data_IF_163495646189
#
_entry.id   IF_163495646189
#
_cell.length_a   1.000
_cell.length_b   1.000
_cell.length_c   1.000
_cell.angle_alpha   90.00
_cell.angle_beta   90.00
_cell.angle_gamma   90.00
#
_symmetry.space_group_name_H-M   'P 1'
#
loop_
_entity.id
_entity.type
_entity.pdbx_description
1 polymer ?
#
# COMPACT_ATOMS: atom_id res chain seq x y z
N UNK A 1 0.44 59.57 -23.99
CA UNK A 1 -0.35 58.54 -23.31
C UNK A 1 -0.05 57.33 -23.52
N UNK A 2 0.71 56.60 -23.15
CA UNK A 2 1.41 55.11 -23.09
C UNK A 2 0.56 54.41 -21.82
N UNK A 3 -0.59 53.56 -22.49
CA UNK A 3 -1.15 52.48 -21.84
C UNK A 3 -0.55 51.10 -21.56
N UNK A 4 0.64 50.58 -20.65
CA UNK A 4 0.92 49.62 -20.68
C UNK A 4 -0.32 48.99 -19.90
N UNK A 5 -1.03 47.60 -20.27
CA UNK A 5 -1.57 46.75 -19.62
C UNK A 5 -0.64 45.85 -19.63
N UNK A 6 -0.38 45.66 -18.40
CA UNK A 6 0.15 44.80 -17.49
C UNK A 6 -0.60 43.45 -17.64
N UNK A 7 -0.71 42.54 -18.65
CA UNK A 7 -1.51 41.14 -18.60
C UNK A 7 -0.85 40.68 -17.76
N UNK A 8 -0.72 40.30 -16.06
CA UNK A 8 -0.17 39.28 -15.55
C UNK A 8 -0.98 38.02 -15.73
N UNK A 9 -0.82 37.24 -16.85
CA UNK A 9 -1.57 36.00 -16.35
C UNK A 9 -0.64 34.99 -15.35
N UNK A 10 -0.78 34.83 -14.46
CA UNK A 10 -0.43 33.80 -13.72
C UNK A 10 -0.85 32.47 -13.83
N UNK A 11 -0.65 31.80 -14.89
CA UNK A 11 -0.68 30.14 -15.06
C UNK A 11 -0.01 29.48 -13.85
N UNK A 12 -1.53 29.28 -12.94
CA UNK A 12 -1.45 28.04 -11.78
C UNK A 12 -1.82 27.23 -12.45
N UNK A 13 -0.11 26.59 -12.82
CA UNK A 13 -0.22 25.16 -12.78
C UNK A 13 -0.94 24.40 -11.56
N UNK A 14 -1.43 22.92 -11.69
CA UNK A 14 -2.34 22.28 -11.20
C UNK A 14 -1.12 21.57 -9.95
N UNK A 15 -0.73 22.06 -8.65
CA UNK A 15 0.01 21.52 -8.13
C UNK A 15 -0.76 20.04 -8.07
N UNK A 16 0.28 19.18 -8.23
CA UNK A 16 -0.27 17.60 -8.14
C UNK A 16 -0.84 17.66 -6.85
N UNK A 17 -2.09 17.79 -6.84
CA UNK A 17 -3.28 17.37 -5.43
C UNK A 17 -2.57 16.02 -5.29
N UNK A 18 -2.42 15.39 -4.41
CA UNK A 18 -2.78 13.87 -3.85
C UNK A 18 -4.14 13.26 -4.47
N UNK A 19 -4.56 12.62 -4.55
CA UNK A 19 -5.87 12.28 -5.02
C UNK A 19 -6.38 11.67 -3.50
N UNK A 20 -7.24 11.90 -3.49
CA UNK A 20 -7.97 11.35 -1.99
C UNK A 20 -8.75 9.59 -2.07
N UNK A 21 -8.28 9.35 -3.21
CA UNK A 21 -8.64 8.15 -3.37
C UNK A 21 -7.05 7.25 -3.48
N UNK A 22 -6.36 6.13 -2.67
CA UNK A 22 -5.38 5.39 -2.80
C UNK A 22 -5.49 4.23 -2.95
N UNK A 23 -4.43 3.49 -3.56
CA UNK A 23 -4.61 1.53 -3.71
C UNK A 23 -3.11 1.15 -3.56
N UNK A 24 -3.45 0.69 -2.07
CA UNK A 24 -2.15 0.22 -1.95
C UNK A 24 -2.22 -1.04 -2.10
N UNK A 25 -0.90 -1.47 -2.52
CA UNK A 25 -0.45 -3.22 -2.78
C UNK A 25 0.61 -3.95 -1.73
N UNK A 26 -0.05 -4.65 -0.87
CA UNK A 26 1.25 -5.30 0.22
C UNK A 26 1.90 -6.32 -0.03
N UNK A 27 3.14 -6.64 -0.16
CA UNK A 27 3.45 -7.79 0.08
C UNK A 27 3.77 -8.12 -1.41
N UNK A 28 4.36 -9.23 -2.28
CA UNK A 28 4.46 -9.56 -3.67
C UNK A 28 3.34 -9.86 -4.68
N UNK A 29 2.41 -10.27 -3.63
CA UNK A 29 0.92 -10.35 -4.18
C UNK A 29 0.32 -9.40 -4.58
N UNK A 30 0.39 -8.41 -3.84
CA UNK A 30 -0.34 -7.03 -3.45
C UNK A 30 0.08 -6.16 -4.49
N UNK A 31 1.38 -6.26 -4.64
CA UNK A 31 2.62 -5.34 -5.77
C UNK A 31 2.12 -5.69 -7.15
N UNK A 32 2.15 -7.12 -7.43
CA UNK A 32 1.85 -7.20 -8.51
C UNK A 32 0.04 -6.88 -9.07
N UNK A 33 -0.64 -6.85 -8.19
CA UNK A 33 -2.05 -6.61 -8.24
C UNK A 33 -1.78 -4.84 -9.04
N UNK A 34 -1.22 -3.87 -7.90
CA UNK A 34 -1.39 -2.90 -7.85
C UNK A 34 -0.35 -2.57 -9.87
N UNK A 35 1.01 -3.35 -9.55
CA UNK A 35 1.55 -2.75 -11.24
C UNK A 35 0.98 -3.07 -12.30
N UNK A 36 0.19 -4.23 -12.13
CA UNK A 36 -1.31 -4.39 -13.02
C UNK A 36 -2.17 -3.31 -13.13
N UNK A 37 -3.03 -2.88 -12.61
CA UNK A 37 -3.76 -1.42 -12.04
C UNK A 37 -3.24 -0.64 -13.26
N UNK A 38 -1.76 0.05 -12.36
CA UNK A 38 -0.99 0.76 -12.63
C UNK A 38 -0.99 1.15 -14.44
N UNK A 39 -0.28 0.15 -15.14
CA UNK A 39 -0.45 -0.28 -16.31
C UNK A 39 -1.61 -0.02 -17.24
N UNK A 40 -2.49 -0.52 -16.76
CA UNK A 40 -3.94 -0.07 -17.48
C UNK A 40 -4.11 1.86 -17.84
N UNK A 41 -3.44 2.50 -17.06
CA UNK A 41 -3.68 3.97 -17.12
C UNK A 41 -4.58 4.40 -16.32
N UNK A 42 -5.40 3.70 -15.15
CA UNK A 42 -6.25 3.94 -14.16
C UNK A 42 -5.78 5.30 -13.90
N UNK A 43 -6.99 6.38 -13.69
CA UNK A 43 -6.62 7.97 -13.12
C UNK A 43 -7.59 8.06 -11.75
N UNK A 44 -7.28 9.02 -11.58
CA UNK A 44 -8.02 9.46 -9.76
C UNK A 44 -7.74 8.92 -8.72
N UNK A 45 -6.38 8.02 -8.84
CA UNK A 45 -5.78 7.21 -7.77
C UNK A 45 -4.74 7.20 -7.67
N UNK A 46 -3.82 7.10 -6.16
CA UNK A 46 -2.51 6.77 -6.20
C UNK A 46 -2.49 5.37 -6.15
N UNK A 47 -1.10 5.45 -6.65
CA UNK A 47 -1.14 4.34 -6.42
C UNK A 47 0.28 3.86 -5.39
N UNK A 48 0.30 2.96 -4.94
CA UNK A 48 1.28 3.05 -3.67
C UNK A 48 1.58 0.92 -3.53
N UNK A 49 3.11 0.93 -3.45
CA UNK A 49 3.06 -0.72 -3.29
C UNK A 49 4.35 -0.61 -2.09
N UNK A 50 4.45 -1.35 -1.04
CA UNK A 50 4.67 -1.38 0.12
C UNK A 50 5.33 -2.99 -0.14
N UNK A 51 6.21 -3.30 0.29
CA UNK A 51 7.06 -4.55 0.32
C UNK A 51 8.25 -4.65 1.29
N UNK A 52 8.40 -5.78 2.03
CA UNK A 52 9.69 -6.16 2.78
C UNK A 52 11.08 -6.64 1.88
N UNK A 53 10.46 -6.93 0.79
CA UNK A 53 11.62 -7.19 -0.28
C UNK A 53 12.08 -5.91 -1.23
N UNK A 54 12.83 -5.24 -1.30
CA UNK A 54 13.99 -4.07 -2.10
C UNK A 54 13.68 -4.51 -3.81
N UNK A 55 14.19 -5.84 -3.57
CA UNK A 55 14.06 -6.09 -5.43
C UNK A 55 12.96 -6.10 -6.17
N UNK A 56 11.87 -6.79 -5.90
CA UNK A 56 10.67 -6.14 -6.04
C UNK A 56 9.86 -4.98 -6.07
N UNK A 57 10.68 -4.28 -5.04
CA UNK A 57 10.01 -2.55 -4.99
C UNK A 57 10.95 -1.67 -6.47
N UNK A 58 11.85 -2.12 -6.61
CA UNK A 58 12.56 -1.61 -7.38
C UNK A 58 11.95 -2.09 -8.98
N UNK A 59 11.44 -3.46 -9.23
CA UNK A 59 10.95 -3.81 -10.08
C UNK A 59 9.92 -3.05 -10.57
N UNK A 60 9.14 -2.56 -9.68
CA UNK A 60 7.82 -2.20 -9.85
C UNK A 60 7.73 -1.00 -10.33
N UNK A 61 6.58 -0.59 -11.82
CA UNK A 61 6.73 0.74 -12.27
C UNK A 61 6.14 1.80 -11.30
N UNK A 62 5.56 1.90 -10.58
CA UNK A 62 5.08 2.14 -9.05
C UNK A 62 5.78 3.41 -9.14
N UNK A 63 5.56 4.19 -8.96
CA UNK A 63 6.11 5.48 -8.18
C UNK A 63 6.64 5.76 -7.14
N UNK A 64 5.08 5.76 -6.25
CA UNK A 64 5.43 5.74 -4.70
C UNK A 64 5.42 4.17 -4.08
N UNK A 65 6.95 4.14 -3.56
CA UNK A 65 7.01 2.36 -2.97
C UNK A 65 7.74 3.17 -1.87
N UNK A 66 7.34 1.96 -0.41
CA UNK A 66 7.16 1.86 0.90
C UNK A 66 8.40 0.63 1.11
N UNK A 67 9.36 0.80 1.73
CA UNK A 67 9.98 -0.30 1.95
C UNK A 67 9.73 -0.83 3.50
N UNK A 68 8.93 -1.34 4.16
CA UNK A 68 8.88 -1.91 4.84
C UNK A 68 10.14 -2.80 5.42
N UNK A 69 10.37 -2.34 6.83
CA UNK A 69 11.54 -2.85 7.99
C UNK A 69 12.33 -3.16 7.17
N UNK A 70 12.91 -1.70 7.02
CA UNK A 70 14.35 -1.49 6.26
C UNK A 70 15.38 -2.12 7.22
N UNK A 71 15.50 -2.19 8.49
CA UNK A 71 16.75 -2.49 9.53
C UNK A 71 15.85 -4.19 9.55
N UNK A 72 14.85 -4.65 10.32
CA UNK A 72 14.43 -5.52 10.63
C UNK A 72 14.37 -6.56 9.33
N UNK A 73 14.30 -6.53 7.98
CA UNK A 73 14.49 -7.16 6.68
C UNK A 73 15.50 -7.17 5.97
N UNK A 74 16.40 -6.15 5.87
CA UNK A 74 17.48 -5.61 5.08
C UNK A 74 17.34 -6.21 3.57
N UNK A 75 15.64 -5.49 3.62
CA UNK A 75 15.32 -5.99 2.26
C UNK A 75 15.11 -6.98 1.10
N UNK A 76 15.46 -8.26 2.54
CA UNK A 76 15.24 -9.97 2.16
C UNK A 76 14.19 -10.44 1.77
N UNK A 77 13.23 -9.26 2.44
CA UNK A 77 11.89 -9.83 2.20
C UNK A 77 11.16 -10.43 3.77
N UNK A 78 10.04 -10.84 3.96
CA UNK A 78 9.77 -11.44 5.52
C UNK A 78 9.62 -12.76 5.40
N UNK A 79 10.34 -13.82 4.50
CA UNK A 79 10.70 -15.34 4.69
C UNK A 79 9.56 -16.09 4.68
N UNK A 80 7.93 -15.54 4.55
CA UNK A 80 6.94 -16.17 4.51
C UNK A 80 6.27 -16.17 5.99
N UNK A 81 6.95 -15.62 6.92
CA UNK A 81 6.63 -15.26 8.54
C UNK A 81 6.08 -14.02 8.50
N UNK A 82 4.53 -14.46 8.73
CA UNK A 82 3.46 -13.16 9.08
C UNK A 82 3.54 -12.20 10.15
N UNK A 83 4.62 -12.51 11.48
CA UNK A 83 5.00 -11.70 12.59
C UNK A 83 6.23 -11.04 12.27
N UNK A 84 6.88 -11.49 10.82
CA UNK A 84 7.85 -10.17 10.41
C UNK A 84 7.31 -9.49 9.45
N UNK A 85 6.33 -9.59 8.98
CA UNK A 85 5.59 -8.81 7.98
C UNK A 85 4.65 -7.57 8.83
N UNK A 86 4.51 -8.22 10.36
CA UNK A 86 3.68 -7.19 11.31
C UNK A 86 4.72 -6.56 12.03
N UNK A 87 5.90 -6.64 11.97
CA UNK A 87 6.97 -5.80 12.66
C UNK A 87 7.70 -4.98 11.58
N UNK A 88 7.76 -5.47 10.41
CA UNK A 88 8.15 -4.66 9.19
C UNK A 88 7.33 -3.15 9.09
N UNK A 89 5.49 -3.55 9.48
CA UNK A 89 5.00 -2.61 9.01
C UNK A 89 4.93 -1.15 9.75
N UNK A 90 5.02 -1.85 11.52
CA UNK A 90 5.62 -1.38 12.88
C UNK A 90 6.71 -0.04 12.84
N UNK A 91 7.53 -0.53 12.33
CA UNK A 91 9.11 -0.45 12.24
C UNK A 91 8.70 1.06 10.90
N UNK A 92 8.16 1.00 10.03
CA UNK A 92 7.46 1.89 9.03
C UNK A 92 6.60 2.91 9.38
N UNK A 93 6.06 2.89 10.41
CA UNK A 93 4.91 3.16 10.97
C UNK A 93 4.45 5.10 10.67
N UNK A 94 5.92 5.61 10.72
CA UNK A 94 5.67 7.18 10.66
C UNK A 94 5.83 7.83 9.12
N UNK A 95 6.37 6.56 7.83
CA UNK A 95 6.20 7.15 6.69
C UNK A 95 4.88 6.44 6.46
N UNK A 96 4.58 5.42 6.62
CA UNK A 96 2.84 4.89 6.14
C UNK A 96 1.87 5.65 6.62
N UNK A 97 2.34 6.33 7.89
CA UNK A 97 1.19 7.77 8.56
C UNK A 97 1.44 8.78 7.70
N UNK A 98 2.52 9.49 7.12
CA UNK A 98 2.80 10.53 6.51
C UNK A 98 1.78 10.65 5.05
N UNK A 99 2.11 9.21 4.35
CA UNK A 99 1.10 9.03 3.07
C UNK A 99 0.16 8.64 3.20
N UNK A 100 -0.80 8.17 4.20
CA UNK A 100 -2.09 8.31 4.43
C UNK A 100 -2.73 9.47 5.58
N UNK A 101 -2.10 10.48 5.73
CA UNK A 101 -2.73 11.70 6.28
C UNK A 101 -3.01 12.57 5.32
N UNK A 102 -1.89 12.77 4.45
CA UNK A 102 -2.27 13.41 3.04
C UNK A 102 -3.64 13.52 2.38
N UNK A 103 -4.71 13.91 2.25
CA UNK A 103 -5.80 13.85 2.02
C UNK A 103 -6.40 12.80 1.61
N UNK A 104 -6.12 11.89 2.41
CA UNK A 104 -6.77 10.51 2.29
C UNK A 104 -7.78 10.13 2.80
N UNK A 105 -9.09 10.00 1.61
CA UNK A 105 -10.21 9.12 2.43
C UNK A 105 -10.90 8.08 2.06
N UNK A 106 -10.19 7.34 1.00
CA UNK A 106 -10.49 6.13 0.65
C UNK A 106 -9.13 5.32 0.48
N UNK A 107 -9.00 4.32 1.41
CA UNK A 107 -8.04 3.98 0.80
C UNK A 107 -8.21 2.01 0.43
N UNK A 108 -8.11 1.57 -0.49
CA UNK A 108 -7.95 0.28 -1.53
C UNK A 108 -6.67 -0.53 -0.89
N UNK A 109 -7.09 -1.99 -0.05
CA UNK A 109 -5.30 -2.64 0.44
C UNK A 109 -6.25 -4.14 -0.41
N UNK A 110 -4.56 -3.98 -1.10
CA UNK A 110 -4.52 -5.16 -1.87
C UNK A 110 -3.19 -6.19 -1.59
N UNK A 111 -3.67 -7.20 -0.90
CA UNK A 111 -2.53 -8.57 -0.38
C UNK A 111 -2.90 -9.78 -1.23
N UNK A 112 -1.69 -10.54 -1.11
CA UNK A 112 -1.91 -12.16 -1.15
C UNK A 112 -1.84 -12.67 0.38
N UNK A 113 -2.75 -13.13 0.81
CA UNK A 113 -2.49 -13.88 2.27
C UNK A 113 -2.02 -15.42 1.55
N UNK A 114 -1.36 -15.38 3.35
CA UNK A 114 -0.57 -16.55 2.85
C UNK A 114 1.17 -16.66 3.25
N UNK A 115 1.12 -15.64 2.31
CA UNK A 115 2.82 -15.27 2.83
C UNK A 115 3.35 -14.68 3.98
N UNK A 116 4.56 -13.46 4.02
CA UNK A 116 5.12 -13.37 5.45
C UNK A 116 4.46 -11.43 5.60
N UNK A 117 4.79 -11.22 4.28
CA UNK A 117 4.24 -9.21 3.99
C UNK A 117 2.87 -8.87 3.90
N UNK A 118 2.39 -9.90 2.94
CA UNK A 118 0.99 -9.12 2.73
C UNK A 118 -0.11 -9.86 3.88
N UNK A 119 0.34 -11.13 4.46
CA UNK A 119 -0.74 -11.84 5.49
C UNK A 119 -0.44 -10.85 6.69
N UNK A 120 1.10 -10.00 7.48
CA UNK A 120 1.22 -9.61 8.39
C UNK A 120 1.18 -8.04 8.32
N UNK A 121 1.69 -7.43 7.81
CA UNK A 121 1.66 -5.88 7.54
C UNK A 121 0.09 -5.56 6.79
N UNK A 122 -0.82 -6.24 5.65
CA UNK A 122 -2.07 -5.50 5.34
C UNK A 122 -2.87 -5.32 6.78
N UNK A 123 -2.95 -5.89 7.57
CA UNK A 123 -3.65 -5.76 8.76
C UNK A 123 -3.60 -4.98 9.67
N UNK A 124 -2.10 -4.52 9.57
CA UNK A 124 -1.84 -3.06 10.62
C UNK A 124 -1.61 -1.37 10.15
N UNK A 125 -1.59 -1.92 8.47
CA UNK A 125 -2.15 -0.49 7.48
C UNK A 125 -3.33 -0.21 7.44
N UNK A 126 -4.44 -1.05 7.13
CA UNK A 126 -5.66 -1.22 8.21
C UNK A 126 -6.23 -0.71 8.94
N UNK A 127 -5.47 -0.56 10.38
CA UNK A 127 -5.65 -0.36 11.92
C UNK A 127 -5.60 1.13 11.60
N UNK A 128 -4.21 1.19 10.91
CA UNK A 128 -3.68 2.90 10.91
C UNK A 128 -4.32 3.25 9.99
N UNK A 129 -4.91 2.93 9.00
CA UNK A 129 -6.00 4.04 7.89
C UNK A 129 -7.05 3.86 8.79
N UNK A 130 -8.10 2.93 9.70
CA UNK A 130 -8.96 3.20 10.56
C UNK A 130 -8.88 4.45 11.75
N UNK A 131 -7.52 4.38 12.47
CA UNK A 131 -7.25 5.14 13.38
C UNK A 131 -7.49 6.98 12.79
N UNK A 132 -7.29 6.83 10.77
CA UNK A 132 -7.18 7.79 10.69
C UNK A 132 -8.67 8.43 10.28
N UNK A 133 -9.48 7.49 10.67
CA UNK A 133 -10.61 7.97 9.86
C UNK A 133 -11.29 7.95 8.08
N UNK A 134 -10.02 6.85 8.31
CA UNK A 134 -9.85 6.56 6.20
C UNK A 134 -10.94 5.22 5.73
N UNK A 135 -11.86 5.74 5.07
CA UNK A 135 -12.75 4.40 4.54
C UNK A 135 -12.13 3.52 3.80
N UNK A 136 -11.82 2.17 4.67
CA UNK A 136 -11.08 1.26 4.18
C UNK A 136 -10.98 -0.09 3.47
N UNK A 137 -10.91 -0.81 2.31
CA UNK A 137 -12.06 -1.82 1.37
C UNK A 137 -10.31 -2.77 1.49
N UNK A 138 -10.09 -3.65 2.17
CA UNK A 138 -9.80 -5.17 1.41
C UNK A 138 -9.70 -5.87 0.76
N UNK A 139 -8.88 -6.02 -0.68
CA UNK A 139 -9.29 -7.16 -1.02
C UNK A 139 -8.44 -8.25 -1.44
N UNK A 140 -8.31 -9.20 -1.24
CA UNK A 140 -6.90 -10.29 -0.66
C UNK A 140 -7.43 -11.72 -2.18
N UNK A 141 -6.08 -11.88 -1.99
CA UNK A 141 -6.39 -13.25 -2.44
C UNK A 141 -6.14 -14.34 -1.20
N UNK A 142 -6.33 -15.58 -1.43
CA UNK A 142 -6.40 -16.97 -0.28
C UNK A 142 -5.66 -18.08 -1.32
N UNK A 143 -4.82 -18.70 -0.58
CA UNK A 143 -3.84 -19.46 -1.88
C UNK A 143 -4.80 -20.81 -1.66
N UNK A 144 -4.64 -21.35 -3.13
CA UNK A 144 -5.13 -22.49 -3.25
C UNK A 144 -5.00 -23.79 -2.57
N UNK A 145 -5.57 -24.87 -2.37
CA UNK A 145 -5.70 -26.32 -1.49
C UNK A 145 -4.29 -27.01 -1.69
N UNK A 146 -3.79 -26.69 -2.95
CA UNK A 146 -2.81 -27.49 -3.55
C UNK A 146 -1.16 -26.30 -3.20
N UNK A 147 -1.76 -25.70 -2.57
CA UNK A 147 -0.01 -24.54 -1.92
C UNK A 147 0.54 -25.05 -0.73
N UNK A 148 -0.32 -25.63 -0.15
CA UNK A 148 -0.07 -26.42 1.29
C UNK A 148 -0.97 -25.55 2.61
N UNK A 149 -1.25 -26.31 3.59
CA UNK A 149 -1.91 -26.53 4.72
C UNK A 149 -1.29 -25.04 5.81
N UNK A 150 0.20 -24.88 5.80
CA UNK A 150 0.51 -23.85 6.48
C UNK A 150 0.31 -22.77 6.04
N UNK A 151 0.14 -22.16 4.52
CA UNK A 151 -0.11 -21.25 3.52
C UNK A 151 -1.57 -20.94 4.20
N UNK A 152 -2.75 -21.74 3.76
CA UNK A 152 -4.33 -21.95 4.07
C UNK A 152 -3.90 -21.60 5.82
N UNK A 153 -3.94 -21.81 6.47
CA UNK A 153 -3.85 -21.37 7.99
C UNK A 153 -3.11 -19.81 8.45
N UNK A 154 -2.06 -19.34 7.77
CA UNK A 154 -1.89 -18.00 7.83
C UNK A 154 -2.33 -16.97 6.92
N UNK A 155 -3.07 -17.71 6.05
CA UNK A 155 -4.22 -16.73 5.10
C UNK A 155 -5.24 -17.03 5.87
N UNK A 156 -6.00 -17.80 6.43
CA UNK A 156 -7.10 -17.78 7.18
C UNK A 156 -7.05 -16.55 8.87
N UNK A 157 -5.72 -16.44 9.12
CA UNK A 157 -5.56 -15.86 10.91
C UNK A 157 -5.55 -14.81 10.24
N UNK A 158 -4.80 -14.57 8.93
CA UNK A 158 -4.38 -12.86 8.00
C UNK A 158 -6.05 -12.16 7.98
N UNK A 159 -6.61 -12.50 7.07
CA UNK A 159 -8.23 -12.51 7.09
C UNK A 159 -8.81 -12.13 8.09
N UNK A 160 -8.61 -12.96 8.75
CA UNK A 160 -9.90 -12.74 10.56
C UNK A 160 -8.82 -11.62 10.96
N UNK A 161 -7.87 -11.10 10.91
CA UNK A 161 -7.24 -10.04 11.65
C UNK A 161 -7.45 -8.56 10.59
N UNK A 162 -7.41 -8.54 9.53
CA UNK A 162 -8.01 -7.57 8.46
C UNK A 162 -9.09 -7.33 8.71
N UNK A 163 -10.11 -8.22 8.70
CA UNK A 163 -11.75 -8.07 8.97
C UNK A 163 -12.10 -7.35 9.69
N UNK A 164 -10.90 -7.32 10.78
CA UNK A 164 -11.47 -6.19 12.05
C UNK A 164 -11.49 -4.96 12.10
N UNK A 165 -10.70 -4.36 10.71
CA UNK A 165 -9.42 -2.91 10.68
C UNK A 165 -10.20 -2.32 9.49
N UNK A 166 -11.02 -3.16 8.25
CA UNK A 166 -11.62 -2.69 7.24
C UNK A 166 -13.18 -2.51 7.34
N UNK A 167 -13.56 -1.75 6.45
CA UNK A 167 -15.35 -1.80 6.20
C UNK A 167 -15.57 -2.29 4.86
#
# INVERSE_FOLDING_TARGET
MNTNMDTNFSFDLPKNKSNVMKVMGVGGGGTNAVNYMYSQGIKGVDFIVCNTDSQALEESPVPNKIQLGVNLTEGLGAGAHPEIGKLAALESYEELKNLLETQTKMLFITAGMGGGTGTGAAPIIAEMAKEFDILTVGIVTIPFNFEGKNRELQAIKGLEKLKRSVD
#
